data_IF_382137853150
#
_entry.id   IF_382137853150
#
_cell.length_a   1.000
_cell.length_b   1.000
_cell.length_c   1.000
_cell.angle_alpha   90.00
_cell.angle_beta   90.00
_cell.angle_gamma   90.00
#
_symmetry.space_group_name_H-M   'P 1'
#
loop_
_entity.id
_entity.type
_entity.pdbx_description
1 polymer ?
#
# COMPACT_ATOMS: atom_id res chain seq x y z
N UNK A 1 23.27 -10.18 1.23
CA UNK A 1 21.99 -10.18 0.78
C UNK A 1 20.77 -9.61 1.97
N UNK A 2 20.48 -8.11 1.14
CA UNK A 2 19.26 -7.47 1.76
C UNK A 2 17.87 -7.80 1.63
N UNK A 3 17.68 -8.61 2.56
CA UNK A 3 15.99 -8.96 2.62
C UNK A 3 15.50 -7.70 2.66
N UNK A 4 14.23 -7.33 2.20
CA UNK A 4 13.34 -6.46 2.62
C UNK A 4 12.50 -6.79 3.71
N UNK A 5 12.06 -5.82 4.77
CA UNK A 5 11.74 -5.71 6.21
C UNK A 5 9.98 -5.49 5.94
N UNK A 6 9.62 -5.62 7.58
CA UNK A 6 8.11 -5.71 7.52
C UNK A 6 7.99 -4.19 7.48
N UNK A 7 7.23 -3.83 6.84
CA UNK A 7 6.72 -2.17 6.71
C UNK A 7 7.85 -1.20 5.44
N UNK A 8 8.83 -1.84 4.81
CA UNK A 8 9.66 -1.55 3.66
C UNK A 8 8.15 -1.11 2.97
N UNK A 9 7.02 -1.64 2.46
CA UNK A 9 6.42 -1.74 1.69
C UNK A 9 5.60 0.17 1.42
N UNK A 10 5.82 0.83 2.91
CA UNK A 10 5.07 2.43 2.85
C UNK A 10 6.39 2.71 1.43
N UNK A 11 7.16 2.44 0.74
CA UNK A 11 7.73 3.43 -0.12
C UNK A 11 6.70 2.63 -1.18
N UNK A 12 6.71 1.84 -1.28
CA UNK A 12 5.42 1.26 -2.58
C UNK A 12 3.81 2.07 -2.56
N UNK A 13 3.81 1.57 -1.35
CA UNK A 13 2.31 2.34 -1.25
C UNK A 13 2.34 3.48 -1.73
N UNK A 14 3.54 4.54 -1.19
CA UNK A 14 3.20 6.06 -1.88
C UNK A 14 3.50 5.99 -3.13
N UNK A 15 4.12 5.36 -3.88
CA UNK A 15 3.94 5.84 -5.32
C UNK A 15 2.73 4.92 -5.87
N UNK A 16 2.68 4.04 -5.70
CA UNK A 16 1.25 3.25 -6.18
C UNK A 16 -0.24 4.00 -6.30
N UNK A 17 -0.16 4.98 -4.89
CA UNK A 17 -1.35 6.21 -4.54
C UNK A 17 -0.89 7.02 -5.74
N UNK A 18 0.42 7.62 -5.97
CA UNK A 18 0.24 9.14 -6.46
C UNK A 18 0.60 8.72 -7.89
N UNK A 19 1.03 7.18 -8.54
CA UNK A 19 0.97 6.99 -9.76
C UNK A 19 -0.33 6.22 -10.31
N UNK A 20 -1.21 5.49 -10.02
CA UNK A 20 -2.52 5.59 -10.09
C UNK A 20 -3.24 6.59 -10.95
N UNK A 21 -3.90 6.30 -11.48
CA UNK A 21 -4.88 7.07 -12.94
C UNK A 21 -3.88 7.85 -13.15
N UNK A 22 -2.52 8.17 -13.34
CA UNK A 22 -1.56 9.81 -13.91
C UNK A 22 -0.47 8.64 -14.80
N UNK A 23 -0.73 6.88 -15.36
CA UNK A 23 0.01 6.25 -15.99
C UNK A 23 -1.19 5.83 -17.05
N UNK A 24 -0.54 5.53 -17.98
CA UNK A 24 -1.42 4.40 -18.35
C UNK A 24 -0.38 2.78 -18.35
N UNK A 25 0.24 2.47 -17.01
CA UNK A 25 0.68 1.28 -17.29
C UNK A 25 0.02 0.93 -15.64
N UNK A 26 -0.01 -0.73 -15.84
CA UNK A 26 -0.11 -1.52 -14.66
C UNK A 26 1.14 -1.27 -13.60
N UNK A 27 0.77 -1.26 -12.20
CA UNK A 27 1.59 -0.77 -10.90
C UNK A 27 1.60 -2.05 -10.36
N UNK A 28 3.04 -2.70 -10.38
CA UNK A 28 3.36 -3.63 -9.72
C UNK A 28 4.60 -3.23 -8.60
N UNK A 29 3.97 -3.55 -6.97
CA UNK A 29 4.58 -2.89 -6.15
C UNK A 29 4.89 -3.98 -5.24
N UNK A 30 6.11 -3.98 -5.22
CA UNK A 30 7.46 -5.08 -4.35
C UNK A 30 7.79 -4.15 -3.10
N UNK A 31 8.74 -5.28 -2.28
CA UNK A 31 9.08 -4.34 -1.31
C UNK A 31 8.58 -4.51 -0.24
N UNK A 32 8.45 -5.55 1.21
CA UNK A 32 8.59 -5.37 2.45
C UNK A 32 7.14 -6.18 2.39
N UNK A 33 6.87 -7.15 1.71
CA UNK A 33 4.94 -7.47 1.63
C UNK A 33 5.47 -8.76 2.60
N UNK A 34 4.42 -8.84 3.64
CA UNK A 34 4.45 -10.47 4.10
C UNK A 34 3.48 -10.78 4.65
N UNK A 35 2.20 -10.12 3.99
CA UNK A 35 1.17 -10.54 4.68
C UNK A 35 0.34 -10.50 3.88
N UNK A 36 -1.18 -10.65 3.69
CA UNK A 36 -2.52 -10.28 2.96
C UNK A 36 -2.45 -9.07 3.45
N UNK A 37 -2.58 -8.56 4.58
CA UNK A 37 -2.99 -7.06 4.88
C UNK A 37 -2.08 -5.69 4.29
N UNK A 38 -0.86 -6.34 4.13
CA UNK A 38 0.15 -5.38 3.43
C UNK A 38 0.01 -5.22 2.09
N UNK A 39 -0.51 -6.58 1.35
CA UNK A 39 -1.07 -6.69 -0.32
C UNK A 39 -2.40 -6.11 -0.39
N UNK A 40 -3.46 -5.70 0.70
CA UNK A 40 -4.70 -5.06 0.45
C UNK A 40 -4.39 -3.90 0.25
N UNK A 41 -3.12 -3.45 1.37
CA UNK A 41 -2.74 -1.63 1.19
C UNK A 41 -2.50 -1.21 0.21
N UNK A 42 -1.61 -1.75 -0.30
CA UNK A 42 -0.80 -2.01 -1.91
C UNK A 42 -1.72 -1.79 -2.97
N UNK A 43 -2.74 -2.69 -3.10
CA UNK A 43 -4.20 -2.78 -4.24
C UNK A 43 -5.08 -1.47 -4.03
N UNK A 44 -5.52 -1.06 -2.37
CA UNK A 44 -6.32 -0.04 -2.44
C UNK A 44 -5.33 1.27 -2.58
N UNK A 45 -3.84 1.26 -2.78
CA UNK A 45 -3.38 2.62 -3.06
C UNK A 45 -3.22 2.69 -5.00
N UNK A 46 -3.46 1.68 -5.53
CA UNK A 46 -3.53 1.78 -6.82
C UNK A 46 -3.01 0.29 -7.44
N UNK A 47 -2.12 -0.30 -6.67
CA UNK A 47 -1.27 -1.71 -6.92
C UNK A 47 -2.06 -2.45 -7.86
N UNK A 48 -1.87 -2.96 -8.91
CA UNK A 48 -3.02 -3.82 -10.23
C UNK A 48 -2.12 -5.64 -9.96
N UNK A 49 -0.67 -5.66 -9.33
CA UNK A 49 -0.37 -6.31 -8.55
C UNK A 49 0.41 -6.51 -7.46
N UNK A 50 1.13 -7.79 -6.70
CA UNK A 50 2.02 -7.36 -5.74
C UNK A 50 3.03 -8.64 -6.01
N UNK A 51 4.58 -8.20 -5.95
CA UNK A 51 5.95 -9.13 -6.00
C UNK A 51 6.43 -9.54 -5.02
N UNK A 52 5.88 -10.73 -4.29
CA UNK A 52 6.94 -10.51 -2.97
C UNK A 52 7.90 -11.46 -3.16
N UNK A 53 9.19 -11.11 -2.74
CA UNK A 53 10.64 -12.27 -2.53
C UNK A 53 11.00 -12.84 -1.28
N UNK A 54 10.86 -11.63 -0.17
CA UNK A 54 11.30 -11.59 1.12
C UNK A 54 10.80 -13.00 2.07
N UNK A 55 9.38 -12.38 1.58
CA UNK A 55 8.43 -13.41 2.67
C UNK A 55 8.42 -14.84 1.82
N UNK A 56 8.54 -15.58 0.53
CA UNK A 56 8.61 -16.44 -0.09
C UNK A 56 9.83 -17.03 1.12
N UNK A 57 11.41 -16.43 0.67
CA UNK A 57 12.42 -16.92 1.10
C UNK A 57 12.08 -17.10 2.25
N UNK A 58 11.48 -16.48 3.37
CA UNK A 58 12.10 -17.02 5.06
C UNK A 58 10.55 -18.26 5.23
N UNK A 59 9.30 -17.86 4.63
CA UNK A 59 8.75 -18.89 4.87
C UNK A 59 7.81 -19.58 4.12
N UNK A 60 8.45 -19.88 3.07
CA UNK A 60 8.54 -20.71 2.07
C UNK A 60 7.27 -20.85 0.97
N UNK A 61 7.34 -21.03 -0.19
CA UNK A 61 6.38 -21.00 -1.69
C UNK A 61 4.20 -20.68 -0.68
N UNK A 62 4.21 -21.07 0.58
CA UNK A 62 3.51 -21.33 1.20
C UNK A 62 2.29 -20.21 1.72
N UNK A 63 3.27 -18.98 2.09
CA UNK A 63 2.98 -17.74 2.03
C UNK A 63 1.55 -17.67 0.95
N UNK A 64 2.46 -17.40 -0.32
CA UNK A 64 1.19 -17.19 -1.38
C UNK A 64 0.07 -17.60 -0.98
N UNK A 65 -0.12 -18.89 -0.54
CA UNK A 65 -1.87 -19.33 -0.48
C UNK A 65 -2.53 -18.35 0.65
N UNK A 66 -1.55 -18.17 1.72
CA UNK A 66 -2.24 -17.57 2.84
C UNK A 66 -2.48 -15.85 2.30
N UNK A 67 -1.43 -14.71 1.58
CA UNK A 67 -2.11 -14.04 1.12
C UNK A 67 -2.79 -13.85 0.40
N UNK A 68 -3.33 -15.04 -0.11
CA UNK A 68 -4.92 -14.57 -1.15
C UNK A 68 -5.61 -15.34 -0.54
N UNK A 69 -5.82 -16.10 0.51
CA UNK A 69 -7.01 -16.18 1.18
C UNK A 69 -7.21 -15.10 2.15
N UNK A 70 -6.51 -14.77 2.92
CA UNK A 70 -6.35 -13.27 3.49
C UNK A 70 -7.52 -12.13 2.21
N UNK A 71 -6.40 -12.37 1.35
CA UNK A 71 -7.48 -10.74 0.32
C UNK A 71 -8.56 -11.51 0.19
N UNK A 72 -9.20 -12.71 -0.56
CA UNK A 72 -10.12 -13.61 -0.68
C UNK A 72 -11.05 -12.88 0.07
N UNK A 73 -11.15 -13.85 1.98
CA UNK A 73 -11.66 -13.22 3.20
C UNK A 73 -12.17 -11.73 3.33
N UNK A 74 -10.83 -11.01 2.83
CA UNK A 74 -11.24 -9.74 3.00
C UNK A 74 -12.22 -8.74 2.04
N UNK A 75 -11.96 -9.65 1.19
CA UNK A 75 -13.07 -8.97 -0.10
C UNK A 75 -14.49 -9.48 0.36
N UNK A 76 -14.75 -11.01 0.78
CA UNK A 76 -16.08 -11.31 0.69
C UNK A 76 -16.59 -10.71 1.87
N UNK A 77 -15.96 -9.70 3.27
CA UNK A 77 -16.21 -9.35 4.19
C UNK A 77 -16.58 -7.77 3.71
N UNK A 78 -15.83 -7.57 2.89
CA UNK A 78 -16.22 -5.82 2.14
C UNK A 78 -17.08 -6.09 0.97
N UNK A 79 -17.66 -7.22 0.64
CA UNK A 79 -18.61 -6.95 -0.21
C UNK A 79 -18.03 -6.84 -1.54
N UNK A 80 -16.96 -7.46 -2.14
CA UNK A 80 -15.88 -7.26 -3.43
C UNK A 80 -15.78 -8.49 -3.66
N UNK A 81 -16.44 -8.61 -5.09
CA UNK A 81 -15.98 -9.31 -6.02
C UNK A 81 -15.01 -9.54 -7.20
N UNK A 82 -14.27 -8.47 -7.07
CA UNK A 82 -12.77 -8.67 -8.12
C UNK A 82 -12.01 -7.34 -7.48
N UNK A 83 -10.76 -7.47 -7.80
CA UNK A 83 -9.89 -6.83 -7.38
C UNK A 83 -10.41 -5.30 -8.02
N UNK A 84 -10.66 -5.10 -9.05
CA UNK A 84 -10.71 -3.96 -9.42
C UNK A 84 -12.08 -3.06 -8.94
N UNK A 85 -13.06 -3.94 -8.25
CA UNK A 85 -13.86 -3.05 -7.04
C UNK A 85 -13.22 -2.37 -6.51
N UNK A 86 -12.22 -2.42 -6.10
CA UNK A 86 -11.62 -1.69 -4.62
C UNK A 86 -9.91 -1.27 -5.12
N UNK A 87 -9.46 -1.46 -5.85
CA UNK A 87 -8.27 -1.37 -6.56
C UNK A 87 -8.02 0.27 -6.99
N UNK A 88 -7.09 1.09 -6.28
CA UNK A 88 -6.97 2.68 -6.52
C UNK A 88 -7.87 3.17 -5.34
N UNK A 89 -8.82 3.21 -4.45
CA UNK A 89 -9.82 3.34 -3.88
C UNK A 89 -8.95 4.13 -2.89
N UNK A 90 -7.54 3.91 -2.51
CA UNK A 90 -7.15 5.00 -1.58
C UNK A 90 -5.82 5.91 -2.41
N UNK A 91 -6.27 5.66 -3.35
CA UNK A 91 -5.14 6.60 -3.98
C UNK A 91 -5.42 8.19 -3.85
N UNK A 92 -4.47 8.99 -4.79
CA UNK A 92 -4.37 10.46 -4.69
C UNK A 92 -5.47 10.95 -5.55
N UNK A 93 -5.69 10.56 -6.96
CA UNK A 93 -6.72 10.38 -8.61
C UNK A 93 -7.59 10.51 -8.09
N UNK A 94 -8.44 9.44 -6.87
CA UNK A 94 -9.43 9.19 -6.53
C UNK A 94 -9.83 9.71 -5.03
N UNK A 95 -8.78 10.15 -4.14
CA UNK A 95 -9.25 10.89 -2.97
C UNK A 95 -8.86 12.32 -3.19
N UNK A 96 -8.39 13.17 -3.95
CA UNK A 96 -8.20 14.69 -4.75
C UNK A 96 -9.47 14.68 -5.14
N UNK A 97 -10.47 13.92 -5.67
CA UNK A 97 -11.74 14.80 -5.95
C UNK A 97 -12.76 15.11 -5.00
N UNK A 98 -12.46 15.17 -3.97
CA UNK A 98 -13.05 15.42 -2.61
C UNK A 98 -12.34 16.76 -1.74
N UNK A 99 -12.79 17.56 -1.93
CA UNK A 99 -12.09 18.85 -1.05
C UNK A 99 -11.50 18.82 0.55
N UNK A 100 -12.41 17.85 1.02
CA UNK A 100 -12.32 16.92 2.62
C UNK A 100 -11.09 16.71 2.84
N UNK A 101 -10.91 15.76 1.82
CA UNK A 101 -9.90 14.72 1.65
C UNK A 101 -8.41 15.54 1.41
N UNK A 102 -8.27 16.56 0.78
CA UNK A 102 -7.10 17.46 0.45
C UNK A 102 -7.07 18.33 1.89
N UNK A 103 -8.10 19.16 2.56
CA UNK A 103 -7.95 19.53 3.54
C UNK A 103 -7.39 18.53 4.38
N UNK A 104 -7.38 17.52 4.67
CA UNK A 104 -7.09 16.58 5.90
C UNK A 104 -5.46 16.22 5.37
N UNK A 105 -5.37 15.73 4.32
CA UNK A 105 -3.95 15.78 3.85
C UNK A 105 -2.82 16.53 4.08
N UNK A 106 -3.39 18.38 3.75
CA UNK A 106 -2.69 18.96 4.02
C UNK A 106 -2.22 19.39 5.77
N UNK A 107 -3.23 19.15 6.44
CA UNK A 107 -3.15 18.83 8.11
C UNK A 107 -2.34 17.60 8.23
N UNK A 108 -2.19 16.59 8.04
CA UNK A 108 -1.28 15.99 8.06
C UNK A 108 -0.13 16.08 8.13
N UNK A 109 0.15 16.88 6.90
CA UNK A 109 1.62 16.89 6.39
C UNK A 109 2.02 18.15 7.08
N UNK A 110 1.10 19.35 7.90
CA UNK A 110 2.02 20.30 8.55
C UNK A 110 2.05 19.39 10.10
N UNK A 111 0.93 18.98 10.31
CA UNK A 111 1.57 18.15 12.07
C UNK A 111 2.93 16.68 11.48
N UNK A 112 2.93 16.55 10.38
CA UNK A 112 4.56 15.42 10.19
C UNK A 112 5.82 16.59 10.60
N UNK A 113 5.33 17.92 9.55
CA UNK A 113 6.65 19.30 9.41
C UNK A 113 6.84 19.69 10.96
N UNK A 114 5.56 19.86 11.49
CA UNK A 114 6.02 20.29 13.15
C UNK A 114 6.36 19.25 13.87
N UNK A 115 6.27 17.72 13.95
CA UNK A 115 6.55 16.97 15.13
C UNK A 115 7.67 15.91 14.17
N UNK A 116 8.45 16.55 13.12
CA UNK A 116 9.44 15.83 12.87
C UNK A 116 10.30 15.50 13.48
N UNK A 117 10.88 16.11 14.53
CA UNK A 117 11.91 15.94 15.09
C UNK A 117 11.65 14.61 15.77
N UNK A 118 10.54 14.60 16.21
CA UNK A 118 10.10 12.86 17.17
C UNK A 118 9.69 12.08 15.80
N UNK A 119 9.58 12.01 14.86
CA UNK A 119 9.05 11.17 13.95
C UNK A 119 10.14 10.76 13.20
N UNK A 120 11.32 11.65 12.54
CA UNK A 120 12.49 11.35 11.83
C UNK A 120 13.84 11.11 13.24
N UNK A 121 13.63 11.22 14.69
CA UNK A 121 14.37 10.89 15.28
C UNK A 121 15.81 11.03 15.33
N UNK A 122 16.55 12.00 16.02
CA UNK A 122 17.66 13.40 15.90
C UNK A 122 17.70 14.20 14.89
N UNK A 123 18.24 15.51 15.00
CA UNK A 123 18.35 17.03 14.31
C UNK A 123 19.18 16.77 13.23
N UNK A 124 19.35 16.94 12.14
CA UNK A 124 19.46 17.27 11.13
C UNK A 124 20.69 18.19 11.17
#
# INVERSE_FOLDING_TARGET
FNLSRRGDYKKSLRYAGMLHGRIKADICSSLGVFDGEDAIKLLLSGATCVQIVSAVYKYGTSVISEINKTISEWMDRKGYSTIDDFKGKLSDSTLNKNDSVLIYKRAQYIDLLLNSDTVFGEKL
#
